data_IF_310831987203
#
_entry.id   IF_310831987203
#
_cell.length_a   1.000
_cell.length_b   1.000
_cell.length_c   1.000
_cell.angle_alpha   90.00
_cell.angle_beta   90.00
_cell.angle_gamma   90.00
#
_symmetry.space_group_name_H-M   'P 1'
#
loop_
_entity.id
_entity.type
_entity.pdbx_description
1 polymer ?
#
# COMPACT_ATOMS: atom_id res chain seq x y z
N UNK A 1 -1.25 -14.99 -9.73
CA UNK A 1 -1.12 -14.47 -8.29
C UNK A 1 -0.61 -12.85 -8.23
N UNK A 2 -1.33 -12.30 -7.96
CA UNK A 2 -1.10 -10.84 -6.94
C UNK A 2 0.03 -11.01 -5.68
N UNK A 3 1.04 -9.89 -6.19
CA UNK A 3 2.32 -10.04 -5.08
C UNK A 3 1.64 -9.00 -4.05
N UNK A 4 1.87 -8.58 -2.43
CA UNK A 4 1.58 -8.11 -1.77
C UNK A 4 2.35 -6.75 -2.32
N UNK A 5 1.42 -5.79 -2.21
CA UNK A 5 2.03 -4.43 -2.18
C UNK A 5 1.84 -3.40 -0.79
N UNK A 6 3.05 -3.21 0.06
CA UNK A 6 2.72 -2.23 1.23
C UNK A 6 1.92 -1.11 1.00
N UNK A 7 1.06 -0.69 2.08
CA UNK A 7 0.63 0.64 2.27
C UNK A 7 1.35 1.88 1.90
N UNK A 8 2.45 1.86 2.29
CA UNK A 8 3.64 2.51 2.46
C UNK A 8 3.95 3.35 1.81
N UNK A 9 4.00 3.07 0.01
CA UNK A 9 4.19 3.23 -0.97
C UNK A 9 3.32 4.08 -1.53
N UNK A 10 2.51 4.05 -0.60
CA UNK A 10 1.10 4.74 -1.81
C UNK A 10 1.28 6.45 -0.96
N UNK A 11 1.35 6.23 0.46
CA UNK A 11 2.36 7.38 1.12
C UNK A 11 3.17 8.67 0.83
N UNK A 12 2.72 9.91 1.11
CA UNK A 12 3.69 10.84 0.85
C UNK A 12 5.35 10.28 1.16
N UNK A 13 5.30 9.87 2.20
CA UNK A 13 6.67 9.37 2.61
C UNK A 13 7.14 8.28 1.46
N UNK A 14 6.40 7.64 1.64
CA UNK A 14 7.24 6.40 0.30
C UNK A 14 7.32 7.03 -0.60
N UNK A 15 6.70 8.14 -1.41
CA UNK A 15 6.71 8.46 -2.58
C UNK A 15 7.92 9.20 -2.48
N UNK A 16 8.09 10.32 -1.77
CA UNK A 16 9.63 10.94 -1.26
C UNK A 16 10.75 10.08 -1.12
N UNK A 17 10.74 9.30 -0.13
CA UNK A 17 11.83 7.66 -0.40
C UNK A 17 11.74 7.44 -1.80
N UNK A 18 11.04 7.15 -2.71
CA UNK A 18 10.83 6.94 -3.61
C UNK A 18 12.21 7.68 -4.87
N UNK A 19 11.35 8.55 -4.85
CA UNK A 19 11.82 10.25 -5.48
C UNK A 19 13.32 10.11 -5.35
N UNK A 20 14.00 10.04 -4.04
CA UNK A 20 15.26 10.01 -3.37
C UNK A 20 16.48 8.58 -3.75
N UNK A 21 15.63 7.56 -3.90
CA UNK A 21 15.94 6.37 -4.62
C UNK A 21 16.03 6.27 -5.49
N UNK A 22 15.30 6.78 -7.08
CA UNK A 22 14.85 6.70 -8.16
C UNK A 22 15.69 7.40 -8.83
N UNK A 23 16.62 8.85 -8.32
CA UNK A 23 17.89 9.29 -9.05
C UNK A 23 18.65 8.00 -9.62
N UNK A 24 18.50 6.87 -9.38
CA UNK A 24 19.53 5.96 -9.82
C UNK A 24 18.74 4.42 -10.67
N UNK A 25 17.26 4.44 -11.00
CA UNK A 25 17.10 3.37 -11.41
C UNK A 25 15.17 2.93 -11.86
N UNK A 26 15.22 2.42 -13.29
CA UNK A 26 14.07 2.52 -13.31
C UNK A 26 13.02 1.32 -13.19
N UNK A 27 11.81 1.43 -12.49
CA UNK A 27 10.86 1.21 -11.48
C UNK A 27 10.20 -0.50 -12.33
N UNK A 28 10.48 -0.20 -14.07
CA UNK A 28 9.43 -1.13 -14.59
C UNK A 28 10.84 -2.51 -15.16
N UNK A 29 12.20 -2.29 -14.47
CA UNK A 29 13.14 -3.48 -15.19
C UNK A 29 12.67 -4.22 -14.42
N UNK A 30 12.60 -5.85 -15.38
CA UNK A 30 12.16 -7.04 -14.42
C UNK A 30 13.31 -7.99 -14.50
N UNK A 31 13.72 -8.07 -13.54
CA UNK A 31 15.06 -8.97 -13.22
C UNK A 31 14.02 -10.12 -12.90
N UNK A 32 15.33 -11.34 -13.24
CA UNK A 32 15.40 -12.82 -13.08
C UNK A 32 15.85 -12.89 -12.14
N UNK A 33 14.98 -13.36 -10.78
CA UNK A 33 15.05 -13.94 -9.17
C UNK A 33 14.93 -15.46 -9.12
N UNK A 34 15.78 -16.31 -8.26
CA UNK A 34 15.53 -17.34 -8.41
C UNK A 34 14.24 -17.85 -7.24
N UNK A 35 13.44 -18.23 -7.43
CA UNK A 35 12.31 -18.86 -6.33
C UNK A 35 12.37 -19.42 -5.55
N UNK A 36 11.69 -20.17 -4.57
CA UNK A 36 11.58 -21.71 -4.29
C UNK A 36 10.78 -22.50 -5.15
N UNK A 37 10.25 -22.45 -6.08
CA UNK A 37 9.57 -22.89 -7.18
C UNK A 37 10.30 -22.35 -8.78
N UNK A 38 11.52 -22.24 -8.63
CA UNK A 38 12.12 -21.89 -9.77
C UNK A 38 12.83 -20.44 -10.05
N UNK A 39 13.45 -19.94 -11.37
CA UNK A 39 13.26 -18.76 -11.74
C UNK A 39 12.24 -18.24 -11.69
N UNK A 40 12.24 -16.53 -11.73
CA UNK A 40 10.74 -16.03 -11.90
C UNK A 40 11.54 -14.17 -12.04
N UNK A 41 10.65 -13.97 -12.83
CA UNK A 41 10.45 -11.96 -13.45
C UNK A 41 9.82 -11.95 -12.12
N UNK A 42 10.29 -10.70 -12.09
CA UNK A 42 10.06 -9.30 -10.55
C UNK A 42 10.56 -8.31 -11.23
N UNK A 43 9.28 -7.80 -10.80
CA UNK A 43 9.95 -5.82 -11.07
C UNK A 43 11.15 -5.68 -10.04
N UNK A 44 11.62 -4.14 -10.27
CA UNK A 44 12.25 -3.39 -9.40
C UNK A 44 10.84 -3.25 -8.19
N UNK A 45 10.02 -2.92 -8.42
CA UNK A 45 9.11 -2.24 -7.68
C UNK A 45 8.32 -3.64 -6.72
N UNK A 46 8.69 -4.56 -7.47
CA UNK A 46 7.66 -5.49 -6.43
C UNK A 46 8.97 -6.47 -5.55
N UNK A 47 10.22 -6.26 -6.10
CA UNK A 47 11.32 -6.78 -5.12
C UNK A 47 11.14 -5.55 -3.79
N UNK A 48 11.18 -4.49 -4.12
CA UNK A 48 11.41 -3.23 -2.99
C UNK A 48 10.32 -3.73 -2.43
N UNK A 49 9.23 -3.99 -2.90
CA UNK A 49 7.93 -4.61 -1.80
C UNK A 49 8.40 -5.35 -0.90
N UNK A 50 8.81 -5.90 -1.45
CA UNK A 50 8.78 -7.19 -0.33
C UNK A 50 10.19 -6.87 0.44
N UNK A 51 11.00 -5.98 0.27
CA UNK A 51 12.01 -5.81 1.46
C UNK A 51 11.36 -4.48 2.00
N UNK A 52 10.24 -4.08 1.92
CA UNK A 52 9.69 -2.80 3.02
C UNK A 52 9.65 -2.95 4.02
N UNK A 53 10.72 -2.52 4.74
CA UNK A 53 10.53 -2.60 6.56
C UNK A 53 9.87 -1.84 7.36
N UNK A 54 8.84 -0.95 6.40
CA UNK A 54 7.14 -0.30 7.36
C UNK A 54 6.61 -1.08 7.13
N UNK A 55 5.88 -1.70 7.97
CA UNK A 55 4.78 -2.25 8.05
C UNK A 55 3.52 -1.47 8.00
N UNK A 56 2.50 -1.63 7.53
CA UNK A 56 1.16 -1.25 7.84
C UNK A 56 0.76 -0.66 8.84
N UNK A 57 1.08 -1.50 9.94
CA UNK A 57 0.68 -1.14 11.68
C UNK A 57 1.83 -0.09 12.05
N UNK A 58 2.84 0.18 11.17
CA UNK A 58 3.60 1.65 11.71
C UNK A 58 3.21 2.64 10.99
N UNK A 59 2.42 3.04 9.88
CA UNK A 59 1.90 3.83 9.65
C UNK A 59 0.56 4.52 10.18
N UNK A 60 0.93 6.13 10.63
CA UNK A 60 -0.10 7.26 10.99
C UNK A 60 -0.93 6.94 10.38
N UNK A 61 -2.47 7.71 11.01
CA UNK A 61 -4.06 7.25 10.48
C UNK A 61 -3.71 8.39 9.20
N UNK A 62 -2.95 9.58 9.27
CA UNK A 62 -2.66 10.43 8.55
C UNK A 62 -1.98 9.69 6.77
N UNK A 63 -0.71 8.97 7.16
CA UNK A 63 -0.76 8.05 6.41
C UNK A 63 -1.29 6.92 5.56
N UNK A 64 -2.25 6.49 6.28
CA UNK A 64 -2.77 5.48 5.91
C UNK A 64 -3.88 5.58 5.50
N UNK A 65 -4.85 6.80 5.49
CA UNK A 65 -5.89 7.63 5.01
C UNK A 65 -4.93 8.24 3.40
N UNK A 66 -4.20 8.79 3.57
CA UNK A 66 -3.14 9.53 1.73
C UNK A 66 -3.58 8.10 1.25
N UNK A 67 -3.14 6.66 1.65
CA UNK A 67 -2.64 5.47 0.72
C UNK A 67 -3.68 5.42 0.46
N UNK A 68 -5.02 5.23 1.10
CA UNK A 68 -6.30 5.21 0.40
C UNK A 68 -6.68 5.72 -1.07
N UNK A 69 -6.45 7.10 -1.16
CA UNK A 69 -6.93 7.54 -2.57
C UNK A 69 -6.03 6.98 -3.73
N UNK A 70 -4.75 6.82 -3.40
CA UNK A 70 -3.79 6.70 -4.89
C UNK A 70 -3.97 5.27 -4.98
N UNK A 71 -3.76 4.32 -3.83
CA UNK A 71 -4.30 2.65 -4.28
C UNK A 71 -5.75 2.23 -5.23
N UNK A 72 -6.77 3.03 -4.79
CA UNK A 72 -7.99 3.11 -5.76
C UNK A 72 -7.53 3.58 -6.94
N UNK A 73 -7.14 4.69 -7.17
CA UNK A 73 -6.42 5.51 -8.39
C UNK A 73 -5.83 4.11 -9.34
N UNK A 74 -4.87 3.55 -8.52
CA UNK A 74 -3.77 2.77 -9.33
C UNK A 74 -4.50 1.31 -9.59
N UNK A 75 -5.40 0.83 -8.65
CA UNK A 75 -6.57 -0.26 -9.00
C UNK A 75 -7.46 0.13 -10.09
N UNK A 76 -7.84 1.34 -10.59
CA UNK A 76 -9.20 1.46 -11.57
C UNK A 76 -7.69 1.52 -12.89
N UNK A 77 -6.47 2.23 -12.93
CA UNK A 77 -5.82 2.54 -13.98
C UNK A 77 -5.25 0.79 -14.12
N UNK A 78 -5.25 -0.03 -13.49
CA UNK A 78 -4.91 -1.19 -13.73
C UNK A 78 -6.13 -1.91 -14.08
N UNK A 79 -7.16 -1.63 -14.49
CA UNK A 79 -8.81 -2.71 -15.09
C UNK A 79 -8.64 -3.21 -14.22
N UNK A 80 -9.17 -3.01 -12.87
CA UNK A 80 -9.38 -4.27 -11.45
C UNK A 80 -11.05 -3.96 -11.78
N UNK A 81 -11.73 -5.19 -11.78
CA UNK A 81 -12.93 -5.53 -11.34
C UNK A 81 -13.67 -4.31 -10.73
N UNK A 82 -14.95 -3.60 -11.21
CA UNK A 82 -15.70 -2.02 -10.90
C UNK A 82 -16.00 -2.72 -9.31
N UNK A 83 -16.60 -4.19 -8.84
CA UNK A 83 -17.07 -4.52 -7.87
C UNK A 83 -15.55 -4.54 -6.92
N UNK A 84 -14.82 -4.59 -6.93
CA UNK A 84 -13.18 -4.93 -6.19
C UNK A 84 -13.58 -3.27 -5.83
N UNK A 85 -13.10 -2.84 -6.68
CA UNK A 85 -13.02 -1.53 -6.62
C UNK A 85 -14.05 -0.49 -5.69
N UNK A 86 -15.43 -0.73 -6.19
CA UNK A 86 -16.27 -0.10 -5.13
C UNK A 86 -16.13 -0.89 -3.51
N UNK A 87 -15.98 -2.46 -3.14
CA UNK A 87 -15.86 -2.97 -2.34
C UNK A 87 -14.71 -2.27 -1.51
N UNK A 88 -13.63 -2.21 -1.86
CA UNK A 88 -12.68 -1.46 -1.65
C UNK A 88 -12.64 -0.03 -0.70
N UNK A 89 -13.68 0.25 -1.93
CA UNK A 89 -13.68 1.71 -1.22
C UNK A 89 -14.88 2.00 -0.65
N UNK A 90 -15.74 0.79 0.04
CA UNK A 90 -17.18 0.98 1.02
C UNK A 90 -16.17 0.71 2.37
N UNK A 91 -15.44 -0.27 2.18
CA UNK A 91 -14.78 -0.37 3.39
C UNK A 91 -13.68 0.46 3.74
N UNK A 92 -13.00 1.36 3.01
CA UNK A 92 -12.04 2.53 3.51
C UNK A 92 -13.13 3.82 3.97
N UNK A 93 -14.41 3.69 3.41
CA UNK A 93 -15.25 4.81 3.51
C UNK A 93 -16.04 4.74 5.53
N UNK A 94 -15.87 3.43 5.69
CA UNK A 94 -16.56 2.38 6.61
C UNK A 94 -15.37 3.35 7.91
N UNK A 95 -14.66 2.70 7.75
CA UNK A 95 -13.36 2.59 8.47
C UNK A 95 -13.24 4.40 8.57
N UNK A 96 -12.80 5.38 7.88
CA UNK A 96 -13.04 6.81 8.00
C UNK A 96 -13.71 7.22 8.78
N UNK A 97 -15.19 6.64 8.61
CA UNK A 97 -16.50 7.39 9.28
C UNK A 97 -16.47 7.01 10.51
N UNK A 98 -15.76 5.78 11.14
CA UNK A 98 -16.14 4.76 12.27
C UNK A 98 -15.89 6.22 13.91
N UNK A 99 -16.59 5.80 14.46
CA UNK A 99 -16.71 6.73 15.53
C UNK A 99 -15.44 6.82 16.44
N UNK A 100 -14.40 5.41 16.09
CA UNK A 100 -13.29 5.71 16.90
C UNK A 100 -12.23 6.36 16.07
N UNK A 101 -12.37 6.52 15.20
CA UNK A 101 -11.31 7.80 14.10
C UNK A 101 -11.07 9.11 14.84
N UNK A 102 -12.47 9.49 14.97
CA UNK A 102 -12.64 10.80 15.75
C UNK A 102 -12.75 10.64 17.35
N UNK A 103 -12.30 9.57 18.16
CA UNK A 103 -12.24 9.61 19.76
C UNK A 103 -11.23 10.19 19.97
N UNK A 104 -10.61 10.78 20.80
CA UNK A 104 -9.75 11.53 21.65
C UNK A 104 -8.85 11.01 22.26
N UNK A 105 -9.16 9.24 22.69
CA UNK A 105 -8.57 8.33 22.89
C UNK A 105 -7.94 7.79 21.64
N UNK A 106 -6.41 7.45 21.54
CA UNK A 106 -5.11 6.82 20.52
C UNK A 106 -5.44 5.97 20.86
N UNK A 107 -5.73 4.78 22.14
CA UNK A 107 -6.13 3.30 22.21
C UNK A 107 -7.54 3.42 21.09
N UNK A 108 -8.19 4.00 21.30
CA UNK A 108 -9.08 3.38 20.49
C UNK A 108 -9.40 3.75 18.96
N UNK A 109 -8.46 5.05 18.81
CA UNK A 109 -8.11 4.92 17.19
C UNK A 109 -7.14 3.77 16.38
N UNK A 110 -6.35 3.46 17.57
CA UNK A 110 -5.58 2.01 17.33
C UNK A 110 -6.25 0.88 17.11
N UNK A 111 -7.00 0.30 18.25
CA UNK A 111 -8.20 -0.46 17.97
C UNK A 111 -9.17 -0.97 16.45
N UNK A 112 -9.23 0.34 15.80
CA UNK A 112 -9.80 0.16 15.00
C UNK A 112 -8.75 -0.85 14.09
N UNK A 113 -7.42 -0.49 14.01
CA UNK A 113 -6.49 -0.87 12.94
C UNK A 113 -6.34 -2.14 13.49
N UNK A 114 -7.00 -2.65 14.38
CA UNK A 114 -5.83 -3.99 14.70
C UNK A 114 -6.76 -4.92 14.56
N UNK A 115 -8.25 -4.69 14.70
CA UNK A 115 -9.77 -5.75 14.51
C UNK A 115 -9.54 -6.48 13.89
#
# INVERSE_FOLDING_TARGET
KGDYVPLHYFTNRGICKAEEDTASTEDDILTLVQSDTGPTFQTSMSIRAKECKVKDEHLTWEEFSQANYRMLNAMRQQDWPNECIVMIRDFWLALEGHEWRHDPSEYRKWALLVS
#
